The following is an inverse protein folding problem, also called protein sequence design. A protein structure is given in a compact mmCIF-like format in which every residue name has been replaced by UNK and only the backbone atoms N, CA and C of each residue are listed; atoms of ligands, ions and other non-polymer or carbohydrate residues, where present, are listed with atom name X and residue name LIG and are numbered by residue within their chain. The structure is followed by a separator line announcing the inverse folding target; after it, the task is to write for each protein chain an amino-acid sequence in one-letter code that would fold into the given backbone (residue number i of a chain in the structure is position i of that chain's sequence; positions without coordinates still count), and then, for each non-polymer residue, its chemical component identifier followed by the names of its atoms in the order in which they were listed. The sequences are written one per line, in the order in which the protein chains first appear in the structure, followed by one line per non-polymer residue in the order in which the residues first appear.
data_IF_692619760769
#
_entry.id   IF_692619760769
#
_cell.length_a   1.000
_cell.length_b   1.000
_cell.length_c   1.000
_cell.angle_alpha   90.00
_cell.angle_beta   90.00
_cell.angle_gamma   90.00
#
_symmetry.space_group_name_H-M   'P 1'
#
loop_
_entity.id
_entity.type
_entity.pdbx_description
1 polymer ?
#
# COMPACT_ATOMS: atom_id res chain seq x y z
N UNK A 1 54.98 43.69 -39.69
CA UNK A 1 53.61 43.73 -38.11
C UNK A 1 52.58 43.49 -38.99
N UNK A 2 52.44 42.50 -39.76
CA UNK A 2 51.04 42.10 -40.78
C UNK A 2 50.83 40.61 -41.51
N UNK A 3 51.84 40.24 -40.26
CA UNK A 3 51.24 38.37 -40.89
C UNK A 3 50.91 37.44 -39.79
N UNK A 4 50.87 37.80 -38.55
CA UNK A 4 50.54 37.55 -37.69
C UNK A 4 48.36 37.31 -37.56
N UNK A 5 48.04 38.28 -38.43
CA UNK A 5 46.65 38.37 -38.46
C UNK A 5 45.80 37.46 -39.45
N UNK A 6 46.64 37.27 -40.24
CA UNK A 6 45.63 36.06 -41.49
C UNK A 6 45.73 34.62 -41.16
N UNK A 7 46.59 34.54 -40.19
CA UNK A 7 46.38 32.89 -39.43
C UNK A 7 45.01 32.54 -38.41
N UNK A 8 44.75 33.52 -38.05
CA UNK A 8 43.79 33.21 -36.56
C UNK A 8 42.33 33.18 -37.39
N UNK A 9 42.13 33.81 -38.31
CA UNK A 9 40.81 33.58 -38.88
C UNK A 9 40.39 32.80 -39.74
N UNK A 10 41.70 31.78 -40.42
CA UNK A 10 41.20 30.65 -40.89
C UNK A 10 41.20 29.35 -39.92
N UNK A 11 40.82 29.48 -38.91
CA UNK A 11 40.85 28.29 -37.89
C UNK A 11 39.35 28.27 -37.06
N UNK A 12 38.89 29.27 -37.10
CA UNK A 12 37.65 29.58 -36.70
C UNK A 12 36.52 28.82 -37.97
N UNK A 13 36.75 28.80 -39.22
CA UNK A 13 35.78 28.39 -40.08
C UNK A 13 35.71 26.90 -40.11
N UNK A 14 36.27 25.96 -39.38
CA UNK A 14 36.02 24.18 -39.56
C UNK A 14 35.64 23.33 -38.59
N UNK A 15 34.78 24.34 -37.38
CA UNK A 15 33.93 23.41 -36.38
C UNK A 15 32.25 24.08 -36.48
N UNK A 16 32.18 24.12 -37.33
CA UNK A 16 30.72 24.50 -37.47
C UNK A 16 30.20 23.65 -38.19
N UNK A 17 30.56 22.23 -38.72
CA UNK A 17 30.18 20.94 -39.50
C UNK A 17 30.04 19.85 -38.55
N UNK A 18 29.31 19.96 -37.22
CA UNK A 18 29.26 18.31 -36.72
C UNK A 18 27.93 18.84 -36.06
N UNK A 19 26.98 19.52 -36.38
CA UNK A 19 25.94 19.31 -35.98
C UNK A 19 25.11 18.38 -37.17
N UNK A 20 25.47 16.58 -36.61
CA UNK A 20 24.63 15.97 -36.70
C UNK A 20 22.84 15.90 -36.57
N UNK A 21 22.41 16.14 -37.33
CA UNK A 21 20.79 16.41 -36.74
C UNK A 21 20.64 14.83 -36.26
N UNK A 22 20.53 15.21 -35.14
CA UNK A 22 19.39 14.17 -34.17
C UNK A 22 18.47 13.91 -34.86
N UNK A 23 17.75 12.76 -36.08
CA UNK A 23 16.42 12.67 -36.18
C UNK A 23 15.52 12.67 -35.47
N UNK A 24 14.80 13.14 -35.36
CA UNK A 24 13.40 13.18 -34.47
C UNK A 24 13.08 12.06 -34.10
N UNK A 25 13.42 10.92 -34.96
CA UNK A 25 12.71 9.33 -35.09
C UNK A 25 13.06 8.77 -33.60
N UNK A 26 14.36 9.26 -32.97
CA UNK A 26 14.30 8.06 -31.87
C UNK A 26 13.62 7.74 -31.48
N UNK A 27 13.01 6.41 -30.89
CA UNK A 27 11.76 6.07 -29.85
C UNK A 27 12.12 6.43 -29.03
N UNK A 28 13.38 7.01 -28.10
CA UNK A 28 13.90 7.01 -26.75
C UNK A 28 12.96 8.68 -26.37
N UNK A 29 12.80 9.25 -27.18
CA UNK A 29 12.13 10.42 -26.87
C UNK A 29 10.14 10.58 -27.05
N UNK A 30 9.60 9.44 -27.54
CA UNK A 30 8.46 9.97 -27.37
C UNK A 30 7.92 9.44 -25.99
N UNK A 31 7.37 10.48 -25.36
CA UNK A 31 6.87 10.55 -24.27
C UNK A 31 5.17 10.17 -24.24
N UNK A 32 4.95 8.89 -23.33
CA UNK A 32 3.82 8.50 -23.35
C UNK A 32 2.61 9.51 -23.00
N UNK A 33 1.59 9.18 -23.78
CA UNK A 33 0.72 10.43 -23.74
C UNK A 33 -0.19 9.43 -22.79
N UNK A 34 -0.75 9.72 -21.77
CA UNK A 34 -1.83 9.36 -21.21
C UNK A 34 -3.03 9.20 -22.16
N UNK A 35 -3.78 8.26 -21.68
CA UNK A 35 -4.61 8.72 -22.49
C UNK A 35 -6.05 9.32 -21.75
N UNK A 36 -7.03 9.87 -23.11
CA UNK A 36 -8.34 10.74 -22.20
C UNK A 36 -8.90 9.90 -21.23
N UNK A 37 -9.58 10.34 -20.21
CA UNK A 37 -9.94 9.79 -19.36
C UNK A 37 -11.75 9.01 -19.39
N UNK A 38 -11.64 7.98 -19.25
CA UNK A 38 -13.07 7.10 -20.12
C UNK A 38 -14.20 7.55 -19.34
N UNK A 39 -14.93 8.14 -20.83
CA UNK A 39 -16.29 8.32 -20.79
C UNK A 39 -17.31 7.14 -19.91
N UNK A 40 -17.65 7.33 -19.06
CA UNK A 40 -18.77 6.37 -18.24
C UNK A 40 -19.94 6.57 -18.01
N UNK A 41 -20.74 5.36 -18.66
CA UNK A 41 -22.57 5.69 -18.53
C UNK A 41 -22.31 5.01 -17.18
N UNK A 42 -23.11 6.06 -16.43
CA UNK A 42 -22.93 5.41 -15.09
C UNK A 42 -24.06 4.67 -14.43
N UNK A 43 -24.17 3.06 -14.91
CA UNK A 43 -24.80 2.86 -14.48
C UNK A 43 -24.92 1.99 -12.77
N UNK A 44 -23.96 2.49 -12.23
CA UNK A 44 -24.04 2.30 -10.86
C UNK A 44 -23.91 4.00 -9.73
N UNK A 45 -24.73 3.82 -8.86
CA UNK A 45 -24.68 4.90 -7.91
C UNK A 45 -23.88 4.47 -6.48
N UNK A 46 -23.29 5.78 -6.06
CA UNK A 46 -22.71 5.44 -4.67
C UNK A 46 -23.61 5.86 -3.54
N UNK A 47 -23.81 5.22 -2.35
CA UNK A 47 -24.32 5.64 -1.64
C UNK A 47 -24.23 5.94 -0.31
N UNK A 48 -23.93 6.65 0.31
CA UNK A 48 -22.91 7.13 1.41
C UNK A 48 -24.04 6.71 2.75
N UNK A 49 -23.57 5.58 3.89
CA UNK A 49 -24.23 4.75 4.54
C UNK A 49 -24.24 6.24 5.69
N UNK A 50 -23.07 6.39 6.18
CA UNK A 50 -22.33 7.28 6.98
C UNK A 50 -21.20 7.88 7.17
N UNK A 51 -20.85 8.96 7.75
CA UNK A 51 -20.02 9.74 7.67
C UNK A 51 -19.28 10.18 9.30
N UNK A 52 -17.99 9.59 9.77
CA UNK A 52 -17.36 10.26 10.92
C UNK A 52 -16.14 11.02 10.61
N UNK A 53 -16.01 12.80 11.17
CA UNK A 53 -14.86 12.83 11.31
C UNK A 53 -13.99 12.45 12.32
N UNK A 54 -12.52 12.19 12.27
CA UNK A 54 -11.64 11.05 12.75
C UNK A 54 -10.78 12.17 13.20
N UNK A 55 -10.68 13.16 12.43
CA UNK A 55 -9.52 14.27 12.86
C UNK A 55 -8.67 14.45 11.31
N UNK A 56 -8.06 15.61 11.36
CA UNK A 56 -7.33 16.15 10.44
C UNK A 56 -5.70 15.89 9.80
N UNK A 57 -5.30 15.80 8.72
CA UNK A 57 -4.26 15.48 8.39
C UNK A 57 -3.58 14.46 8.21
N UNK A 58 -4.67 13.67 7.65
CA UNK A 58 -4.43 12.08 7.22
C UNK A 58 -3.94 12.28 6.41
N UNK A 59 -3.02 11.54 5.77
CA UNK A 59 -2.32 11.11 4.02
C UNK A 59 -1.53 12.53 4.03
N UNK A 60 -0.82 13.43 4.93
CA UNK A 60 0.51 14.38 4.91
C UNK A 60 1.31 13.54 5.37
N UNK A 61 2.31 13.63 4.37
CA UNK A 61 4.01 13.07 4.11
C UNK A 61 3.47 11.14 3.98
N UNK A 62 4.70 10.50 5.00
CA UNK A 62 4.88 9.24 4.90
C UNK A 62 3.70 8.03 5.58
N UNK A 63 2.96 8.88 6.07
CA UNK A 63 2.17 8.44 7.17
C UNK A 63 0.68 7.15 6.28
N UNK A 64 0.99 5.97 6.18
CA UNK A 64 0.02 5.37 6.07
C UNK A 64 -1.15 4.93 6.95
N UNK A 65 -1.95 5.71 7.36
CA UNK A 65 -3.14 5.31 8.19
C UNK A 65 -4.29 4.46 8.03
N UNK A 66 -4.71 3.26 8.18
CA UNK A 66 -5.73 2.80 7.56
C UNK A 66 -6.78 2.38 8.71
N UNK A 67 -8.09 2.38 8.28
CA UNK A 67 -9.29 1.87 9.12
C UNK A 67 -8.83 0.41 9.34
N UNK A 68 -9.68 -0.15 10.63
CA UNK A 68 -9.24 -1.46 11.30
C UNK A 68 -10.74 -2.09 11.66
N UNK A 69 -11.02 -2.81 11.01
CA UNK A 69 -12.60 -3.82 11.56
C UNK A 69 -12.24 -5.26 12.51
N UNK A 70 -13.10 -4.68 13.43
CA UNK A 70 -13.00 -6.22 14.57
C UNK A 70 -14.14 -6.38 14.97
N UNK A 71 -15.46 -7.17 14.80
CA UNK A 71 -16.59 -7.25 14.76
C UNK A 71 -17.77 -6.38 14.08
N UNK A 72 -18.41 -6.18 15.04
CA UNK A 72 -19.08 -4.70 15.13
C UNK A 72 -18.51 -3.62 14.87
N UNK A 73 -17.50 -3.38 15.10
CA UNK A 73 -16.95 -1.97 15.55
C UNK A 73 -15.27 -1.48 14.06
N UNK A 74 -15.33 -1.01 14.23
CA UNK A 74 -14.62 0.18 13.31
C UNK A 74 -13.73 1.10 14.03
N UNK A 75 -12.25 1.25 14.16
CA UNK A 75 -11.37 1.97 14.60
C UNK A 75 -10.73 2.28 13.25
N UNK A 76 -10.24 4.01 14.39
CA UNK A 76 -9.34 4.83 12.57
C UNK A 76 -8.55 5.69 13.67
N UNK A 77 -7.52 5.86 13.42
CA UNK A 77 -6.84 7.21 13.98
C UNK A 77 -6.58 8.44 12.84
N UNK A 78 -5.50 9.67 13.04
CA UNK A 78 -5.41 10.39 12.79
C UNK A 78 -3.77 11.44 13.03
N UNK A 79 -3.22 11.45 12.12
CA UNK A 79 -1.87 12.49 12.64
C UNK A 79 -1.93 12.83 13.68
N UNK A 80 -2.56 13.59 14.23
CA UNK A 80 -3.09 14.52 15.10
C UNK A 80 -2.97 14.07 16.74
N UNK A 81 -2.48 12.43 16.56
CA UNK A 81 -2.87 11.97 17.58
C UNK A 81 -4.45 10.93 18.15
N UNK A 82 -5.40 11.61 17.25
CA UNK A 82 -6.55 10.65 17.73
C UNK A 82 -7.16 9.62 17.36
N UNK A 83 -7.32 8.66 18.00
CA UNK A 83 -7.87 7.65 17.53
C UNK A 83 -9.30 7.48 18.62
N UNK A 84 -9.95 6.67 17.64
CA UNK A 84 -11.58 6.71 17.84
C UNK A 84 -11.68 5.05 17.66
N UNK A 85 -13.19 4.91 18.25
CA UNK A 85 -13.70 3.22 17.99
C UNK A 85 -15.61 3.84 17.70
N UNK A 86 -15.57 3.25 16.36
CA UNK A 86 -16.99 3.39 16.28
C UNK A 86 -18.16 2.31 15.62
N UNK A 87 -18.87 2.36 15.56
CA UNK A 87 -20.05 0.94 14.97
C UNK A 87 -19.95 1.65 13.65
N UNK A 88 -19.45 0.04 13.45
CA UNK A 88 -19.31 -0.16 11.63
C UNK A 88 -21.45 0.25 11.04
N UNK A 89 -22.29 -0.17 11.35
CA UNK A 89 -23.48 -0.37 11.65
C UNK A 89 -24.37 1.24 11.04
N UNK A 90 -23.23 2.03 12.39
CA UNK A 90 -24.09 3.59 12.38
C UNK A 90 -23.02 4.91 12.05
N UNK A 91 -21.91 4.65 12.27
CA UNK A 91 -20.85 5.60 12.47
C UNK A 91 -21.21 5.91 13.68
N UNK A 92 -21.57 5.31 14.82
CA UNK A 92 -21.72 6.02 16.18
C UNK A 92 -20.16 5.99 17.25
N UNK A 93 -19.59 7.31 17.58
CA UNK A 93 -18.67 7.30 18.16
C UNK A 93 -18.88 6.36 19.51
N UNK A 94 -18.19 4.95 19.85
CA UNK A 94 -18.11 4.34 21.02
C UNK A 94 -16.61 5.50 21.98
N UNK A 95 -16.19 5.80 21.52
CA UNK A 95 -14.97 6.26 22.58
C UNK A 95 -13.85 7.14 21.51
N UNK A 96 -13.21 7.89 22.18
CA UNK A 96 -12.52 8.67 21.05
C UNK A 96 -11.24 9.00 22.17
N UNK A 97 -9.90 8.69 22.31
CA UNK A 97 -9.07 9.18 22.74
C UNK A 97 -7.80 10.34 21.95
N UNK A 98 -6.91 11.36 22.74
CA UNK A 98 -6.11 12.15 22.08
C UNK A 98 -4.60 11.85 22.80
N UNK A 99 -3.64 11.34 21.55
CA UNK A 99 -2.28 10.99 22.44
C UNK A 99 -1.60 12.12 22.21
N UNK A 100 -1.98 13.03 23.24
CA UNK A 100 -1.22 14.42 23.20
C UNK A 100 0.68 14.50 22.89
N UNK A 101 0.30 15.77 21.77
CA UNK A 101 1.36 15.57 20.92
C UNK A 101 2.50 14.88 20.46
N UNK A 102 1.56 13.70 20.57
CA UNK A 102 1.81 12.46 19.56
C UNK A 102 1.62 12.81 17.90
N UNK A 103 2.41 12.24 16.82
CA UNK A 103 2.04 12.30 15.34
C UNK A 103 2.15 10.84 14.96
N UNK A 104 1.13 10.11 14.86
CA UNK A 104 0.37 9.03 14.42
C UNK A 104 0.89 8.65 13.35
N UNK A 105 1.61 7.58 13.00
CA UNK A 105 2.48 7.58 11.18
C UNK A 105 1.41 6.21 10.64
N UNK A 106 1.15 5.33 11.88
CA UNK A 106 1.02 4.21 11.47
C UNK A 106 -0.16 3.69 12.44
N UNK A 107 -0.69 2.13 11.80
CA UNK A 107 -2.14 2.12 12.75
C UNK A 107 -3.28 1.37 11.23
N UNK A 108 -4.31 1.27 11.57
CA UNK A 108 -4.96 0.83 13.21
C UNK A 108 -4.79 -0.38 13.12
N UNK A 109 -3.70 -1.20 13.81
CA UNK A 109 -3.90 -2.52 14.27
C UNK A 109 -4.80 -2.73 15.67
N UNK A 110 -5.48 -4.20 15.40
CA UNK A 110 -6.63 -4.85 16.10
C UNK A 110 -6.52 -6.13 16.78
N UNK A 111 -6.96 -6.53 17.53
CA UNK A 111 -7.33 -7.76 18.18
C UNK A 111 -6.13 -7.80 19.31
N UNK A 112 -6.73 -9.34 20.03
CA UNK A 112 -6.35 -9.70 21.53
C UNK A 112 -7.22 -8.66 22.41
N UNK A 113 -8.17 -7.96 22.70
CA UNK A 113 -8.67 -6.71 23.39
C UNK A 113 -7.47 -5.69 23.00
N UNK A 114 -6.61 -5.33 22.09
CA UNK A 114 -5.91 -3.87 21.58
C UNK A 114 -6.09 -3.40 20.42
N UNK A 115 -6.16 -1.70 20.78
CA UNK A 115 -5.86 -1.37 19.53
C UNK A 115 -4.25 -0.71 19.40
N UNK A 116 -3.99 -0.75 18.42
CA UNK A 116 -1.99 -0.63 18.10
C UNK A 116 -2.01 0.83 17.02
N UNK A 117 -1.71 2.02 17.55
CA UNK A 117 -0.81 2.88 16.61
C UNK A 117 0.14 3.15 17.12
N UNK A 118 1.20 4.01 15.48
CA UNK A 118 2.65 4.13 16.14
C UNK A 118 2.94 5.12 15.66
N UNK A 119 3.85 6.10 16.16
CA UNK A 119 4.56 7.25 15.79
C UNK A 119 5.75 7.22 14.90
N UNK A 120 5.82 8.62 14.41
CA UNK A 120 7.11 9.07 14.10
C UNK A 120 8.17 9.35 14.66
N UNK A 121 8.42 9.22 15.91
CA UNK A 121 9.21 9.23 16.89
C UNK A 121 9.74 7.89 17.22
N UNK A 122 8.98 6.42 16.51
CA UNK A 122 8.97 4.98 16.64
C UNK A 122 8.54 4.30 18.36
N UNK A 123 7.39 5.25 18.84
CA UNK A 123 6.63 4.72 19.93
C UNK A 123 5.48 3.84 19.40
N UNK A 124 5.85 2.72 20.28
CA UNK A 124 3.90 1.44 19.67
C UNK A 124 3.05 2.14 20.95
N UNK A 125 1.96 2.18 20.48
CA UNK A 125 0.91 2.79 21.78
C UNK A 125 0.00 1.58 21.59
N UNK A 126 -0.42 0.42 22.83
CA UNK A 126 -1.25 -0.61 22.84
C UNK A 126 -2.48 0.26 23.88
N UNK A 127 -3.58 0.42 23.14
CA UNK A 127 -4.74 1.10 23.69
C UNK A 127 -5.89 -0.37 24.25
N UNK A 128 -6.75 -0.29 25.22
CA UNK A 128 -7.73 -1.19 25.64
C UNK A 128 -8.40 -0.88 24.44
N UNK A 129 -9.06 -1.96 23.64
CA UNK A 129 -10.59 -1.72 22.46
C UNK A 129 -11.54 -1.63 23.67
N UNK A 130 -11.49 -1.87 24.83
CA UNK A 130 -13.06 -1.15 25.53
C UNK A 130 -12.99 0.28 25.44
N UNK A 131 -12.35 0.55 25.78
CA UNK A 131 -12.37 2.21 26.50
C UNK A 131 -11.06 3.03 25.75
N UNK A 132 -10.30 2.78 24.93
CA UNK A 132 -9.36 3.58 24.81
C UNK A 132 -8.17 3.98 25.28
N UNK A 133 -8.10 3.45 26.89
CA UNK A 133 -7.18 3.70 27.55
C UNK A 133 -5.72 3.26 27.20
N UNK A 134 -4.76 3.93 27.43
CA UNK A 134 -3.44 3.33 27.31
C UNK A 134 -2.84 2.10 28.03
N UNK A 135 -3.01 0.98 27.57
CA UNK A 135 -2.53 -0.48 28.69
C UNK A 135 -0.91 -0.61 28.64
N UNK A 136 -0.13 -0.32 27.37
CA UNK A 136 1.44 0.26 27.44
C UNK A 136 1.66 0.98 26.16
N UNK A 137 2.72 1.64 26.46
CA UNK A 137 3.67 2.18 25.41
C UNK A 137 4.95 1.57 25.43
N UNK A 138 5.65 1.83 24.12
CA UNK A 138 6.92 1.41 23.89
C UNK A 138 7.95 2.37 23.53
N UNK A 139 8.89 2.56 23.81
CA UNK A 139 9.98 3.01 22.43
C UNK A 139 10.88 1.75 21.62
N UNK A 140 11.00 2.15 20.26
CA UNK A 140 11.81 1.64 19.06
C UNK A 140 12.67 2.02 18.94
N UNK A 141 13.21 1.66 18.04
CA UNK A 141 14.74 2.38 17.53
C UNK A 141 14.60 3.51 16.33
N UNK A 142 13.45 3.68 15.69
CA UNK A 142 12.87 4.58 14.64
C UNK A 142 12.00 4.43 14.45
N UNK A 143 11.48 5.31 13.31
CA UNK A 143 10.05 5.73 12.53
C UNK A 143 9.19 4.18 12.70
N UNK A 144 7.69 4.50 12.82
CA UNK A 144 7.15 3.29 12.19
C UNK A 144 6.05 4.00 11.04
N UNK A 145 6.21 3.25 9.90
CA UNK A 145 5.18 3.78 8.68
C UNK A 145 4.40 2.92 8.58
N UNK A 146 4.70 1.63 9.04
CA UNK A 146 3.59 0.67 8.58
C UNK A 146 2.80 -0.67 9.94
N UNK A 147 1.76 -0.45 9.77
CA UNK A 147 0.66 -0.79 10.60
C UNK A 147 1.31 -2.04 11.65
N UNK A 148 1.57 -1.32 13.02
CA UNK A 148 1.73 -2.47 14.06
C UNK A 148 0.68 -3.84 13.64
N UNK A 149 1.13 -4.78 14.07
CA UNK A 149 -0.07 -6.02 13.52
C UNK A 149 -0.13 -7.14 15.24
N UNK A 150 -1.47 -7.39 15.80
CA UNK A 150 -1.13 -8.20 17.04
C UNK A 150 -2.02 -9.96 16.38
N UNK A 151 -0.83 -10.70 16.63
CA UNK A 151 -1.64 -12.60 16.30
C UNK A 151 -1.47 -13.27 17.70
N UNK A 152 -2.17 -13.91 18.18
CA UNK A 152 -2.42 -13.97 19.49
C UNK A 152 -1.29 -13.09 20.77
N UNK A 153 -0.48 -14.04 21.28
CA UNK A 153 0.20 -13.56 22.47
C UNK A 153 0.96 -12.16 22.13
N UNK A 154 1.45 -11.86 20.34
CA UNK A 154 2.49 -11.28 20.00
C UNK A 154 2.23 -9.89 19.34
N UNK A 155 2.66 -8.37 19.71
CA UNK A 155 2.05 -7.61 18.58
C UNK A 155 3.58 -7.56 17.59
N UNK A 156 3.53 -7.63 16.51
CA UNK A 156 4.55 -7.09 15.82
C UNK A 156 4.87 -6.14 15.03
N UNK A 157 5.97 -5.14 15.35
CA UNK A 157 6.31 -4.09 14.82
C UNK A 157 7.52 -3.60 14.10
N UNK A 158 7.35 -2.98 12.49
CA UNK A 158 8.57 -3.17 11.86
C UNK A 158 8.84 -1.46 11.72
N UNK A 159 10.56 -1.22 11.93
CA UNK A 159 10.65 0.46 12.49
C UNK A 159 11.43 0.90 10.85
N UNK A 160 11.59 2.07 10.58
CA UNK A 160 12.36 2.84 9.37
C UNK A 160 14.01 2.18 9.06
N UNK A 161 14.08 1.59 10.19
CA UNK A 161 15.90 0.92 10.00
C UNK A 161 16.01 -0.16 9.92
N UNK A 162 15.11 -0.72 9.57
CA UNK A 162 15.21 -2.35 8.98
C UNK A 162 14.70 -3.40 9.76
N UNK A 163 14.48 -2.86 11.04
CA UNK A 163 14.36 -3.68 12.55
C UNK A 163 12.64 -4.13 12.34
N UNK A 164 12.41 -5.63 12.75
CA UNK A 164 11.05 -6.10 12.87
C UNK A 164 11.51 -6.64 14.32
N UNK A 165 10.51 -6.21 15.68
CA UNK A 165 10.11 -6.50 16.47
C UNK A 165 9.17 -7.21 17.02
N UNK A 166 9.20 -8.18 17.92
CA UNK A 166 7.90 -9.49 18.53
C UNK A 166 7.82 -8.43 19.74
N UNK A 167 6.48 -8.40 20.07
CA UNK A 167 6.65 -7.51 21.65
C UNK A 167 5.76 -8.64 22.39
N UNK A 168 5.76 -8.59 23.78
CA UNK A 168 4.26 -9.31 24.61
C UNK A 168 3.00 -8.55 24.38
N UNK A 169 1.91 -9.06 23.52
CA UNK A 169 0.87 -8.66 23.78
C UNK A 169 0.39 -7.76 24.87
N UNK A 170 0.58 -8.31 26.43
CA UNK A 170 0.41 -8.08 27.65
C UNK A 170 1.11 -6.78 27.83
N UNK A 171 2.12 -6.84 27.74
CA UNK A 171 2.62 -5.74 28.36
C UNK A 171 3.52 -4.52 27.13
N UNK A 172 3.89 -5.01 26.21
CA UNK A 172 5.17 -4.67 25.36
C UNK A 172 6.26 -4.47 25.21
N UNK A 173 6.49 -5.60 26.24
CA UNK A 173 8.29 -5.95 26.40
C UNK A 173 8.63 -6.38 25.22
N UNK A 174 9.90 -6.38 24.75
CA UNK A 174 10.52 -6.77 23.56
C UNK A 174 10.89 -7.68 24.05
N UNK A 175 10.28 -9.21 22.98
CA UNK A 175 10.73 -10.79 23.26
C UNK A 175 12.05 -11.13 22.45
N UNK A 176 12.39 -10.47 20.98
CA UNK A 176 12.81 -10.51 19.88
C UNK A 176 12.89 -9.59 18.83
N UNK A 177 14.03 -9.02 18.65
CA UNK A 177 14.47 -8.57 17.42
C UNK A 177 15.20 -9.24 15.92
N UNK A 178 15.00 -8.80 14.78
CA UNK A 178 15.62 -9.01 13.43
C UNK A 178 15.96 -7.53 12.95
N UNK A 179 17.04 -8.31 12.36
CA UNK A 179 17.37 -6.42 11.81
C UNK A 179 17.95 -7.46 10.41
N UNK A 180 17.58 -6.15 9.43
CA UNK A 180 18.18 -6.27 7.78
C UNK A 180 19.43 -4.93 7.48
N UNK A 181 20.08 -5.32 7.10
CA UNK A 181 20.84 -4.25 6.21
C UNK A 181 20.00 -3.49 5.17
N UNK A 182 19.85 -1.69 5.61
CA UNK A 182 19.10 -1.50 4.07
C UNK A 182 19.55 -1.14 2.92
N UNK A 183 19.32 -1.15 2.00
CA UNK A 183 20.32 -0.87 1.09
C UNK A 183 19.96 0.65 0.57
N UNK A 184 21.35 1.49 -0.08
CA UNK A 184 21.25 2.46 -0.18
C UNK A 184 20.27 3.51 -0.08
N UNK A 185 19.65 3.07 -1.37
CA UNK A 185 18.20 3.70 -1.58
C UNK A 185 16.92 2.58 -1.42
N UNK A 186 15.75 2.80 -1.09
CA UNK A 186 14.85 2.40 -0.53
C UNK A 186 13.63 3.24 -0.53
N UNK A 187 12.48 2.45 -1.09
CA UNK A 187 11.36 3.14 -0.97
C UNK A 187 10.97 3.47 0.56
N UNK A 188 9.86 4.36 0.96
CA UNK A 188 9.78 4.73 2.38
C UNK A 188 8.36 4.08 2.46
N UNK A 189 7.83 2.95 1.75
CA UNK A 189 6.65 2.39 1.86
C UNK A 189 7.37 1.23 2.96
N UNK A 190 6.35 1.03 3.77
CA UNK A 190 6.87 -1.20 4.25
C UNK A 190 5.68 -1.40 4.38
N UNK A 191 6.04 -2.59 3.89
CA UNK A 191 5.50 -4.06 4.41
C UNK A 191 4.84 -4.20 5.23
N UNK A 192 3.50 -3.85 5.44
CA UNK A 192 2.51 -4.86 6.91
C UNK A 192 2.39 -6.07 7.35
N UNK A 193 3.41 -6.53 8.58
CA UNK A 193 3.68 -7.34 8.76
C UNK A 193 2.54 -8.49 8.82
N UNK A 194 2.66 -9.89 8.47
CA UNK A 194 1.54 -10.49 8.88
C UNK A 194 1.72 -12.11 10.00
N UNK A 195 0.90 -12.48 10.83
CA UNK A 195 0.96 -13.03 11.68
C UNK A 195 -0.44 -14.21 11.27
N UNK A 196 0.44 -15.38 11.05
CA UNK A 196 -0.28 -16.42 10.53
C UNK A 196 0.29 -17.72 11.04
N UNK A 197 -0.28 -19.13 11.90
CA UNK A 197 -0.03 -20.14 12.24
C UNK A 197 1.22 -20.49 12.89
N UNK A 198 1.39 -18.88 13.84
CA UNK A 198 2.61 -19.25 14.44
C UNK A 198 3.54 -18.78 13.78
N UNK A 199 3.41 -17.83 12.92
CA UNK A 199 4.86 -17.58 11.77
C UNK A 199 4.51 -15.59 12.26
N UNK A 200 5.50 -15.11 11.64
CA UNK A 200 5.47 -13.71 11.30
C UNK A 200 6.19 -14.00 9.74
N UNK A 201 5.45 -12.97 8.82
CA UNK A 201 5.71 -13.10 7.81
C UNK A 201 6.18 -11.64 7.47
N UNK A 202 7.22 -11.30 6.51
CA UNK A 202 7.45 -9.87 6.73
C UNK A 202 8.62 -9.86 5.25
N UNK A 203 7.93 -8.61 4.18
CA UNK A 203 8.53 -7.88 3.41
C UNK A 203 9.70 -7.45 3.81
N UNK A 204 10.91 -7.43 3.41
CA UNK A 204 12.08 -6.51 3.20
C UNK A 204 12.53 -5.53 2.17
N UNK A 205 13.11 -4.57 2.36
CA UNK A 205 14.08 -3.86 1.35
C UNK A 205 15.15 -4.19 0.20
N UNK A 206 15.50 -5.13 0.46
CA UNK A 206 16.56 -6.19 -0.08
C UNK A 206 15.51 -7.25 -1.03
N UNK A 207 14.42 -7.38 -1.54
CA UNK A 207 13.68 -7.58 -2.01
C UNK A 207 12.86 -9.30 -1.33
N UNK A 208 13.53 -9.88 0.29
CA UNK A 208 13.24 -11.01 0.39
C UNK A 208 11.85 -10.99 1.20
N UNK A 209 11.07 -11.93 1.30
CA UNK A 209 9.85 -12.08 2.16
C UNK A 209 10.64 -13.56 2.82
N UNK A 210 10.43 -12.46 4.49
CA UNK A 210 10.91 -13.51 5.40
C UNK A 210 9.92 -13.99 6.44
N UNK A 211 9.88 -15.45 7.06
CA UNK A 211 9.09 -16.08 7.41
C UNK A 211 10.08 -16.59 8.81
N UNK A 212 9.52 -15.71 9.78
CA UNK A 212 10.24 -16.28 11.32
C UNK A 212 9.01 -16.62 12.65
N UNK A 213 9.25 -17.18 13.41
CA UNK A 213 8.69 -18.04 14.26
C UNK A 213 8.06 -16.76 14.98
N UNK A 214 6.88 -16.66 15.37
CA UNK A 214 6.47 -15.42 16.37
C UNK A 214 6.85 -15.26 17.24
N UNK A 215 6.94 -16.65 18.16
CA UNK A 215 7.12 -16.58 19.55
C UNK A 215 8.45 -16.43 20.09
N UNK A 216 9.69 -16.09 19.18
CA UNK A 216 11.21 -16.02 19.30
C UNK A 216 12.07 -15.32 18.71
N UNK A 217 11.17 -15.44 17.32
CA UNK A 217 11.77 -14.46 16.05
C UNK A 217 12.99 -15.56 15.11
N UNK A 218 12.67 -16.75 15.42
CA UNK A 218 13.66 -17.54 15.21
C UNK A 218 13.44 -17.77 13.44
N UNK A 219 14.26 -17.72 12.39
CA UNK A 219 14.32 -17.97 10.91
C UNK A 219 13.41 -19.29 10.70
N UNK A 220 12.40 -18.95 9.77
CA UNK A 220 11.92 -20.25 9.06
C UNK A 220 12.54 -19.94 8.11
N UNK A 221 12.57 -19.42 7.33
CA UNK A 221 12.60 -19.44 5.87
C UNK A 221 12.95 -18.00 5.40
N UNK A 222 13.49 -17.63 4.27
CA UNK A 222 13.57 -16.14 3.46
C UNK A 222 13.74 -16.73 2.10
N UNK A 223 12.50 -15.67 1.58
CA UNK A 223 12.18 -16.35 -0.04
C UNK A 223 12.29 -14.73 -0.77
N UNK A 224 13.56 -15.11 -1.84
CA UNK A 224 13.58 -13.93 -2.60
C UNK A 224 12.41 -13.88 -3.56
N UNK A 225 11.64 -12.67 -3.52
CA UNK A 225 10.73 -12.73 -4.29
C UNK A 225 10.94 -11.53 -5.38
N UNK A 226 12.17 -10.37 -5.29
CA UNK A 226 12.85 -9.79 -6.24
C UNK A 226 14.57 -9.67 -6.48
N UNK A 227 14.84 -9.71 -7.54
CA UNK A 227 16.36 -9.08 -7.58
C UNK A 227 16.71 -8.12 -7.23
N UNK A 228 17.33 -7.05 -7.23
CA UNK A 228 18.24 -5.60 -7.42
C UNK A 228 18.83 -6.23 -9.09
N UNK A 229 18.11 -5.20 -10.27
CA UNK A 229 18.50 -5.59 -11.37
C UNK A 229 19.31 -4.20 -11.88
N UNK A 230 19.68 -4.01 -12.78
CA UNK A 230 19.87 -2.42 -13.70
C UNK A 230 21.36 -2.21 -13.32
N UNK A 231 21.48 -0.70 -13.29
CA UNK A 231 22.96 0.05 -13.41
C UNK A 231 22.62 1.31 -12.83
N UNK A 232 21.65 2.03 -12.70
CA UNK A 232 21.09 2.85 -11.75
C UNK A 232 20.67 2.44 -10.19
N UNK A 233 20.69 3.13 -9.17
CA UNK A 233 20.51 2.89 -7.66
C UNK A 233 18.77 2.97 -7.91
N UNK A 234 18.60 3.37 -8.43
CA UNK A 234 16.70 3.62 -8.89
C UNK A 234 16.28 2.35 -9.91
N UNK A 235 17.04 1.55 -10.26
CA UNK A 235 17.06 0.20 -10.92
C UNK A 235 16.93 -0.75 -10.91
N UNK A 236 17.62 -0.85 -9.42
CA UNK A 236 18.35 -1.81 -8.57
C UNK A 236 17.64 -1.82 -6.86
N UNK A 237 16.15 -0.93 -7.39
CA UNK A 237 15.03 -1.42 -6.08
C UNK A 237 14.40 -2.40 -6.19
N UNK A 238 14.24 -3.23 -5.27
CA UNK A 238 13.85 -4.37 -4.88
C UNK A 238 12.72 -4.62 -4.24
N UNK A 239 12.54 -3.40 -3.29
CA UNK A 239 11.57 -3.69 -2.45
C UNK A 239 10.79 -4.41 -2.25
N UNK A 240 10.02 -4.90 -1.71
CA UNK A 240 8.46 -5.85 -0.97
C UNK A 240 8.19 -4.64 -0.25
N UNK A 241 7.34 -4.09 -0.53
CA UNK A 241 6.38 -2.83 0.11
C UNK A 241 5.22 -3.24 0.52
N UNK A 242 4.71 -4.29 -0.76
CA UNK A 242 3.19 -4.70 -1.25
C UNK A 242 2.77 -5.54 0.36
N UNK A 243 1.79 -5.54 1.27
CA UNK A 243 1.62 -5.84 2.09
C UNK A 243 1.09 -7.85 1.78
N UNK A 244 2.06 -8.34 2.53
CA UNK A 244 1.70 -9.92 2.00
C UNK A 244 0.13 -10.23 2.18
N UNK A 245 -0.54 -10.85 1.00
CA UNK A 245 -2.02 -11.37 1.42
C UNK A 245 -1.77 -12.57 1.47
N UNK A 246 -2.52 -13.19 2.35
CA UNK A 246 -2.50 -14.52 2.67
C UNK A 246 -3.88 -14.97 2.78
N UNK A 247 -4.32 -15.77 0.96
CA UNK A 247 -5.66 -16.34 1.13
C UNK A 247 -5.32 -18.11 1.29
N UNK A 248 -6.12 -19.06 1.92
CA UNK A 248 -5.65 -20.31 2.51
C UNK A 248 -4.16 -20.99 2.72
N UNK A 249 -3.74 -21.43 1.76
CA UNK A 249 -2.03 -21.60 1.90
C UNK A 249 -1.21 -20.94 1.11
N UNK A 250 -1.85 -19.81 0.56
CA UNK A 250 -1.07 -18.89 -0.18
C UNK A 250 -1.11 -17.50 0.62
N UNK A 251 0.35 -16.83 0.20
CA UNK A 251 1.21 -15.57 0.42
C UNK A 251 1.15 -15.33 -1.01
N UNK A 252 0.04 -13.74 -1.79
CA UNK A 252 -0.01 -12.84 -2.82
C UNK A 252 1.06 -12.51 -2.34
N UNK A 253 2.31 -11.56 -3.24
CA UNK A 253 2.78 -10.88 -2.89
C UNK A 253 3.69 -9.95 -4.59
N UNK A 254 3.94 -8.67 -4.26
CA UNK A 254 4.23 -7.67 -5.69
C UNK A 254 5.55 -7.37 -5.31
N UNK A 255 6.45 -7.26 -5.93
CA UNK A 255 7.52 -6.31 -5.86
C UNK A 255 7.10 -4.81 -6.85
N UNK A 256 8.23 -3.93 -6.59
CA UNK A 256 7.92 -2.44 -7.41
C UNK A 256 8.17 -2.86 -8.57
N UNK A 257 8.97 -3.56 -9.07
CA UNK A 257 9.35 -3.90 -10.52
C UNK A 257 9.13 -4.96 -11.22
N UNK A 258 8.88 -5.67 -10.44
CA UNK A 258 8.91 -6.54 -11.33
C UNK A 258 7.71 -7.77 -11.57
N UNK A 259 7.69 -8.73 -10.47
CA UNK A 259 6.37 -9.49 -10.53
C UNK A 259 5.07 -9.65 -9.57
N UNK A 260 4.26 -10.34 -9.65
CA UNK A 260 3.08 -10.63 -8.42
C UNK A 260 3.76 -12.34 -8.36
N UNK A 261 3.97 -12.88 -6.86
CA UNK A 261 3.91 -13.91 -6.99
C UNK A 261 3.15 -14.78 -6.07
N UNK A 262 2.81 -16.01 -5.78
CA UNK A 262 2.03 -16.55 -5.44
C UNK A 262 2.66 -17.60 -4.84
N UNK A 263 3.12 -17.69 -3.51
CA UNK A 263 4.06 -18.70 -2.97
C UNK A 263 3.30 -19.38 -2.09
N UNK A 264 3.17 -20.45 -2.43
CA UNK A 264 2.56 -21.78 -0.78
C UNK A 264 3.47 -21.58 -0.05
N UNK A 265 2.89 -21.73 1.30
CA UNK A 265 3.35 -21.37 2.57
C UNK A 265 3.59 -23.35 3.15
N UNK A 266 3.38 -23.96 2.74
CA UNK A 266 3.44 -25.60 3.36
C UNK A 266 4.14 -26.00 2.36
N UNK A 267 4.57 -25.70 0.86
CA UNK A 267 5.52 -26.09 0.22
C UNK A 267 6.82 -25.45 0.32
N UNK A 268 6.72 -23.80 0.59
CA UNK A 268 7.76 -23.02 0.44
C UNK A 268 8.08 -22.72 -0.65
N UNK A 269 7.29 -22.70 -1.70
CA UNK A 269 7.47 -22.46 -2.97
C UNK A 269 7.07 -21.48 -3.62
N UNK A 270 7.11 -21.23 -5.11
CA UNK A 270 6.29 -20.31 -6.28
C UNK A 270 5.42 -21.40 -6.71
N UNK A 271 4.26 -21.16 -6.55
CA UNK A 271 3.12 -21.77 -7.87
C UNK A 271 2.97 -21.09 -9.03
N UNK A 272 3.06 -19.68 -8.95
CA UNK A 272 3.13 -19.19 -10.07
C UNK A 272 3.25 -17.43 -9.87
N UNK A 273 3.49 -17.07 -11.09
CA UNK A 273 4.36 -15.92 -11.10
C UNK A 273 3.85 -14.89 -12.68
N UNK A 274 2.96 -13.98 -11.73
CA UNK A 274 2.47 -13.29 -12.92
C UNK A 274 3.42 -11.76 -13.41
N UNK A 275 3.58 -11.08 -15.05
CA UNK A 275 4.35 -10.05 -15.31
C UNK A 275 3.53 -8.53 -14.96
N UNK A 276 3.30 -8.48 -13.50
CA UNK A 276 2.51 -7.17 -13.09
C UNK A 276 2.52 -6.75 -11.81
N UNK A 277 3.51 -5.78 -12.01
CA UNK A 277 4.22 -4.85 -10.34
C UNK A 277 3.36 -4.21 -9.82
N UNK A 278 3.35 -4.34 -8.62
CA UNK A 278 2.48 -3.19 -7.68
C UNK A 278 3.20 -2.50 -6.27
N UNK A 279 3.12 -1.79 -6.32
CA UNK A 279 2.96 -1.11 -4.52
C UNK A 279 2.60 -0.92 -3.51
N UNK A 280 0.90 -0.72 -4.46
CA UNK A 280 -0.22 -1.29 -3.94
C UNK A 280 -0.48 -2.45 -3.54
N UNK A 281 -1.46 -2.44 -1.92
CA UNK A 281 -2.08 -3.49 -1.72
C UNK A 281 -3.14 -4.74 -2.91
N UNK A 282 -3.04 -5.75 -3.05
CA UNK A 282 -3.85 -6.82 -3.47
C UNK A 282 -4.92 -6.90 -2.92
N UNK A 283 -6.11 -7.06 -3.84
CA UNK A 283 -7.63 -6.97 -3.36
C UNK A 283 -7.57 -8.25 -3.77
N UNK A 284 -8.83 -8.69 -3.32
CA UNK A 284 -8.98 -10.69 -4.56
C UNK A 284 -10.69 -10.84 -4.39
N UNK A 285 -11.18 -12.30 -4.13
CA UNK A 285 -12.22 -12.71 -4.27
C UNK A 285 -12.08 -14.13 -4.47
N UNK A 286 -12.80 -14.89 -4.33
CA UNK A 286 -13.08 -16.78 -4.55
C UNK A 286 -11.87 -16.87 -5.20
N UNK A 287 -12.04 -16.49 -6.78
CA UNK A 287 -11.26 -17.12 -7.70
C UNK A 287 -10.38 -15.90 -8.40
N UNK A 288 -10.11 -14.88 -7.81
CA UNK A 288 -9.28 -13.74 -8.58
C UNK A 288 -8.34 -12.98 -7.74
N UNK A 289 -7.14 -12.58 -8.43
CA UNK A 289 -6.79 -11.24 -7.75
C UNK A 289 -6.71 -10.10 -8.50
N UNK A 290 -7.09 -8.58 -8.24
CA UNK A 290 -7.10 -7.37 -8.83
C UNK A 290 -6.11 -6.64 -8.20
N UNK A 291 -5.13 -6.23 -9.20
CA UNK A 291 -3.89 -5.23 -9.57
C UNK A 291 -3.96 -4.43 -9.56
N UNK A 292 -3.69 -3.15 -8.91
CA UNK A 292 -3.41 -1.77 -9.47
C UNK A 292 -2.05 -1.51 -9.88
N UNK A 293 -1.07 -1.19 -11.02
CA UNK A 293 0.09 -1.45 -11.58
C UNK A 293 0.52 -0.23 -11.44
N UNK A 294 1.87 0.20 -11.60
CA UNK A 294 2.43 1.59 -11.53
C UNK A 294 2.52 2.57 -12.86
N UNK A 295 1.86 1.78 -13.70
CA UNK A 295 1.35 2.25 -14.78
C UNK A 295 -0.14 2.75 -15.04
N UNK A 296 -1.16 2.68 -14.06
CA UNK A 296 -2.35 3.32 -13.94
C UNK A 296 -3.32 1.86 -14.17
N UNK A 297 -2.57 0.86 -14.98
CA UNK A 297 -3.56 -0.22 -15.37
C UNK A 297 -4.15 -1.15 -13.92
N UNK A 298 -5.30 -1.51 -14.08
CA UNK A 298 -5.80 -2.40 -12.96
C UNK A 298 -6.05 -3.77 -13.73
N UNK A 299 -5.51 -5.23 -13.07
CA UNK A 299 -5.37 -6.44 -13.61
C UNK A 299 -6.19 -7.01 -12.85
N UNK A 300 -6.98 -8.12 -13.66
CA UNK A 300 -7.58 -9.38 -13.02
C UNK A 300 -6.85 -10.63 -13.46
N UNK A 301 -6.57 -11.38 -12.34
CA UNK A 301 -5.44 -12.23 -12.46
C UNK A 301 -6.20 -13.43 -11.68
N UNK A 302 -6.47 -14.49 -12.62
CA UNK A 302 -6.95 -16.08 -11.61
C UNK A 302 -5.86 -16.39 -10.64
N UNK A 303 -6.60 -16.35 -9.42
CA UNK A 303 -5.84 -16.56 -8.26
C UNK A 303 -5.06 -17.73 -8.46
N UNK A 304 -5.74 -18.98 -8.89
CA UNK A 304 -4.70 -20.32 -9.07
C UNK A 304 -3.80 -20.71 -9.55
N UNK A 305 -3.83 -19.99 -10.99
CA UNK A 305 -2.63 -20.04 -12.01
C UNK A 305 -1.85 -18.82 -12.07
N UNK A 306 -2.29 -17.49 -11.77
CA UNK A 306 -1.36 -16.39 -12.49
C UNK A 306 -1.91 -15.96 -13.67
N UNK A 307 -3.00 -16.49 -14.82
CA UNK A 307 -3.29 -16.24 -15.93
C UNK A 307 -3.98 -14.98 -15.75
N UNK A 308 -3.62 -13.89 -16.47
CA UNK A 308 -4.48 -12.64 -16.42
C UNK A 308 -5.63 -12.70 -17.81
N UNK A 309 -6.76 -12.43 -17.29
CA UNK A 309 -8.02 -12.58 -17.55
C UNK A 309 -8.38 -11.32 -18.68
N UNK A 310 -8.45 -10.39 -17.71
CA UNK A 310 -8.14 -8.62 -18.74
C UNK A 310 -7.54 -7.67 -17.64
N UNK A 311 -7.18 -6.71 -18.67
CA UNK A 311 -6.14 -5.32 -17.99
C UNK A 311 -7.10 -3.81 -18.52
N UNK A 312 -7.57 -3.19 -17.59
CA UNK A 312 -8.11 -2.29 -18.08
C UNK A 312 -6.94 -1.12 -17.66
N UNK A 313 -7.06 -0.50 -19.34
CA UNK A 313 -5.70 0.77 -19.28
C UNK A 313 -6.60 2.29 -19.56
N UNK A 314 -7.83 2.15 -19.27
CA UNK A 314 -8.29 3.67 -19.27
C UNK A 314 -8.34 4.70 -18.44
N UNK A 315 -7.11 3.94 -17.27
CA UNK A 315 -6.17 4.99 -16.15
C UNK A 315 -5.15 5.30 -16.46
N UNK A 316 -4.83 4.54 -17.42
CA UNK A 316 -2.92 4.56 -17.87
C UNK A 316 -2.13 6.10 -17.60
N UNK A 317 -1.61 5.80 -16.91
CA UNK A 317 -0.35 7.45 -16.94
C UNK A 317 -1.10 7.95 -15.48
N UNK A 318 -2.32 7.48 -15.02
CA UNK A 318 -2.95 8.15 -13.88
C UNK A 318 -2.20 7.74 -12.82
N UNK A 319 -2.39 8.19 -11.31
CA UNK A 319 -2.03 7.41 -10.06
C UNK A 319 -3.65 7.32 -9.39
N UNK A 320 -3.37 5.98 -9.27
CA UNK A 320 -4.46 5.01 -8.79
C UNK A 320 -4.00 4.49 -7.32
N UNK A 321 -5.50 4.01 -6.79
CA UNK A 321 -5.37 3.29 -5.32
C UNK A 321 -5.19 2.07 -5.56
N UNK A 322 -5.05 1.43 -4.63
CA UNK A 322 -5.49 -0.08 -4.50
C UNK A 322 -6.33 -0.17 -4.97
N UNK A 323 -6.89 -1.35 -5.82
CA UNK A 323 -8.10 -1.94 -5.98
C UNK A 323 -9.14 -2.59 -4.71
N UNK A 324 -10.12 -2.24 -5.20
CA UNK A 324 -11.54 -3.06 -3.71
C UNK A 324 -12.17 -3.57 -4.58
N UNK A 325 -12.37 -4.93 -4.10
CA UNK A 325 -12.94 -5.98 -4.79
C UNK A 325 -14.45 -5.99 -3.48
N UNK A 326 -15.36 -5.60 -4.77
CA UNK A 326 -17.12 -5.21 -3.35
C UNK A 326 -18.00 -5.95 -4.57
N UNK A 327 -18.65 -7.39 -3.68
CA UNK A 327 -19.53 -7.80 -4.62
C UNK A 327 -19.13 -8.11 -6.19
N UNK A 328 -20.11 -7.32 -7.37
CA UNK A 328 -19.77 -7.79 -8.45
C UNK A 328 -18.22 -6.89 -9.18
N UNK A 329 -18.15 -6.12 -8.73
CA UNK A 329 -17.60 -5.04 -8.63
C UNK A 329 -15.98 -4.36 -8.38
N UNK A 330 -15.17 -4.11 -8.98
CA UNK A 330 -13.58 -3.57 -8.67
C UNK A 330 -13.39 -2.02 -8.96
N UNK A 331 -13.12 -1.51 -7.83
CA UNK A 331 -13.17 0.00 -7.82
C UNK A 331 -11.80 0.81 -7.43
N UNK A 332 -11.03 1.53 -8.29
CA UNK A 332 -10.00 2.13 -7.93
C UNK A 332 -10.71 3.55 -7.51
N UNK A 333 -9.57 4.51 -7.05
CA UNK A 333 -9.54 6.02 -7.08
C UNK A 333 -8.39 6.38 -8.01
N UNK A 334 -8.44 7.68 -8.46
CA UNK A 334 -7.59 8.37 -9.27
C UNK A 334 -7.23 9.43 -8.28
N UNK A 335 -6.01 9.91 -8.82
CA UNK A 335 -5.62 11.19 -8.11
C UNK A 335 -6.46 12.81 -8.24
N UNK A 336 -7.55 12.58 -8.91
CA UNK A 336 -8.46 13.49 -8.97
C UNK A 336 -9.85 13.63 -8.01
N UNK A 337 -9.48 12.46 -7.06
CA UNK A 337 -11.10 12.05 -6.67
C UNK A 337 -11.89 11.56 -7.32
N UNK A 338 -11.64 10.89 -8.03
CA UNK A 338 -13.10 10.21 -8.84
C UNK A 338 -12.77 8.46 -8.70
N UNK A 339 -14.09 8.11 -8.17
CA UNK A 339 -13.62 6.98 -8.14
C UNK A 339 -14.69 6.20 -9.66
N UNK A 340 -13.70 5.35 -9.83
CA UNK A 340 -14.04 4.03 -11.09
C UNK A 340 -14.76 2.67 -10.64
N UNK A 341 -16.09 2.98 -10.65
CA UNK A 341 -16.42 0.84 -10.57
C UNK A 341 -16.40 -0.03 -11.99
N UNK A 342 -15.53 -0.99 -11.95
CA UNK A 342 -15.46 -1.02 -12.80
C UNK A 342 -16.25 -3.19 -12.61
N UNK A 343 -16.88 -3.65 -13.64
CA UNK A 343 -17.69 -4.74 -13.71
C UNK A 343 -16.55 -5.94 -13.69
N UNK A 344 -16.20 -6.95 -13.13
CA UNK A 344 -15.24 -8.21 -12.65
C UNK A 344 -15.18 -8.74 -13.30
N UNK A 345 -16.45 -9.11 -14.13
CA UNK A 345 -16.12 -9.90 -15.47
C UNK A 345 -15.82 -9.51 -16.85
N UNK A 346 -15.73 -8.15 -16.88
CA UNK A 346 -15.38 -7.95 -18.17
C UNK A 346 -13.92 -6.72 -18.09
N UNK A 347 -13.89 -6.16 -16.48
CA UNK A 347 -13.27 -5.02 -16.42
C UNK A 347 -14.16 -3.40 -17.07
N UNK A 348 -14.79 -3.74 -17.87
CA UNK A 348 -15.73 -2.24 -18.44
C UNK A 348 -16.31 -1.46 -17.65
N UNK A 349 -15.95 -0.25 -17.42
CA UNK A 349 -16.36 0.55 -16.58
C UNK A 349 -17.96 0.76 -16.58
N UNK A 350 -18.64 0.51 -15.41
CA UNK A 350 -19.76 0.98 -15.04
C UNK A 350 -20.35 2.23 -13.99
N UNK A 351 -19.00 2.95 -13.59
CA UNK A 351 -19.07 4.14 -12.72
C UNK A 351 -18.53 4.67 -12.69
N UNK A 352 -18.37 6.22 -12.86
CA UNK A 352 -17.56 7.16 -11.85
C UNK A 352 -18.29 8.31 -11.62
N UNK A 353 -17.77 8.12 -9.78
CA UNK A 353 -18.43 8.49 -9.05
C UNK A 353 -17.29 9.61 -8.39
N UNK A 354 -17.35 11.05 -8.32
CA UNK A 354 -16.38 12.27 -7.42
C UNK A 354 -16.75 12.03 -5.65
N UNK A 355 -15.68 11.61 -4.95
CA UNK A 355 -15.64 12.09 -4.02
C UNK A 355 -15.59 13.25 -3.26
N UNK A 356 -15.72 14.34 -4.28
CA UNK A 356 -15.98 15.78 -3.91
C UNK A 356 -14.03 16.26 -4.40
N UNK A 357 -13.34 17.28 -3.15
CA UNK A 357 -11.98 17.23 -3.41
C UNK A 357 -11.10 16.36 -2.75
N UNK A 358 -11.60 15.54 -2.32
CA UNK A 358 -10.74 14.27 -1.14
C UNK A 358 -10.39 13.19 -2.15
N UNK A 359 -9.28 12.57 -1.47
CA UNK A 359 -9.04 11.13 -2.07
C UNK A 359 -8.99 9.66 -0.82
N UNK A 360 -8.83 8.64 -1.59
CA UNK A 360 -9.19 8.04 -0.16
C UNK A 360 -7.64 7.53 0.42
N UNK A 361 -7.26 7.49 1.76
CA UNK A 361 -5.86 7.74 2.40
C UNK A 361 -6.39 5.70 2.80
N UNK A 362 -4.78 5.33 2.49
CA UNK A 362 -4.58 4.12 3.68
C UNK A 362 -5.36 3.37 2.98
N UNK A 363 -5.41 1.56 3.19
CA UNK A 363 -6.45 0.64 2.68
C UNK A 363 -7.83 0.82 3.11
N UNK A 364 -8.74 0.74 2.01
CA UNK A 364 -9.95 0.39 2.25
C UNK A 364 -10.29 -0.98 3.28
N UNK A 365 -11.29 -1.34 3.48
CA UNK A 365 -12.28 -2.03 4.32
C UNK A 365 -13.57 -2.66 3.67
N UNK A 366 -13.23 -4.05 3.26
CA UNK A 366 -14.69 -4.28 2.13
C UNK A 366 -15.23 -5.12 3.57
N UNK A 367 -16.43 -5.17 3.98
CA UNK A 367 -17.20 -5.92 4.51
C UNK A 367 -18.74 -6.23 4.34
N UNK A 368 -19.22 -7.39 3.53
CA UNK A 368 -19.75 -7.50 2.77
C UNK A 368 -20.24 -6.63 1.25
N UNK A 369 -21.19 -5.90 1.59
CA UNK A 369 -21.25 -4.66 0.15
C UNK A 369 -21.04 -3.89 0.54
N UNK A 370 -20.76 -3.45 1.93
CA UNK A 370 -20.01 -2.10 2.40
C UNK A 370 -18.67 -1.74 2.51
N UNK A 371 -18.18 -0.65 2.06
CA UNK A 371 -16.80 -0.12 1.82
C UNK A 371 -16.70 0.45 2.51
N UNK A 372 -15.66 0.43 4.03
CA UNK A 372 -14.99 1.49 4.64
C UNK A 372 -13.75 1.95 4.64
N UNK A 373 -13.74 3.39 4.43
CA UNK A 373 -12.38 3.91 4.07
C UNK A 373 -11.97 5.60 4.71
N UNK A 374 -11.23 6.20 4.90
CA UNK A 374 -10.51 7.09 5.41
C UNK A 374 -10.17 7.96 3.79
N UNK A 375 -10.95 9.02 4.46
CA UNK A 375 -10.73 10.45 3.11
C UNK A 375 -9.35 11.15 3.72
N UNK A 376 -8.90 12.18 2.59
CA UNK A 376 -7.66 12.86 3.04
C UNK A 376 -8.10 13.93 3.63
N UNK A 377 -9.29 14.39 4.49
CA UNK A 377 -10.04 15.53 5.24
C UNK A 377 -10.01 15.06 6.89
N UNK A 378 -9.58 13.32 6.67
CA UNK A 378 -10.02 12.61 7.89
C UNK A 378 -10.95 12.16 8.35
N UNK A 379 -11.98 12.09 7.00
CA UNK A 379 -13.69 11.51 7.31
C UNK A 379 -13.14 9.80 7.48
N UNK A 380 -13.43 8.91 7.48
CA UNK A 380 -14.27 7.63 8.10
C UNK A 380 -15.64 7.50 7.22
N UNK A 381 -15.93 7.09 6.44
CA UNK A 381 -17.00 6.82 5.59
C UNK A 381 -17.47 5.70 5.68
N UNK A 382 -18.27 5.25 5.16
CA UNK A 382 -19.49 4.06 5.05
C UNK A 382 -19.97 3.97 3.56
N UNK A 383 -19.76 3.07 2.98
CA UNK A 383 -20.28 3.49 1.38
C UNK A 383 -21.16 2.48 0.89
N UNK A 384 -21.60 1.94 0.03
CA UNK A 384 -22.23 0.91 -0.75
C UNK A 384 -22.35 1.31 -2.31
N UNK A 385 -22.45 0.10 -2.89
CA UNK A 385 -22.54 0.69 -4.61
C UNK A 385 -23.61 0.13 -4.99
N UNK A 386 -24.56 0.48 -5.58
CA UNK A 386 -25.85 0.26 -5.82
C UNK A 386 -26.23 0.06 -7.68
N UNK A 387 -26.03 -0.39 -7.79
CA UNK A 387 -26.74 -0.96 -9.21
C UNK A 387 -28.22 -0.29 -9.79
N UNK A 388 -28.15 0.95 -10.90
CA UNK A 388 -29.13 1.65 -11.07
C UNK A 388 -29.86 0.72 -12.10
N UNK A 389 -31.30 0.24 -12.05
CA UNK A 389 -32.23 -0.24 -12.61
C UNK A 389 -32.41 0.82 -14.15
#
# INVERSE_FOLDING_TARGET
MNFIRLVLISILAFSLVACGGVSKDSDFFKEEIAPKKPKVDNRTQLKRNWRVDVGSSIGQGDAIISPALLGDYLYAASTNGRVVKVSANSGKRVWQIVLKKETITAGVGVGNGLVLVATNQGIVYALNQTDGSISWQVQLSSEILASPVVGGDIVVARTGDGKVYGLAAFNGEIIWTISRQLPRLTLRGESKPLVYGGAVFTGFSDGTLAAVEAKNGRALWDFPISFPRGTSEIDRLADVDTNPLLVGNFIYVSSYQEVTHALDISQQKIQWSVDVSSFHPLAYDSANLYISDKKGVVHQVNRNNGEKLWSQEGLRLSSISAPISVGPYVIVADGDSSLYVMDKRSGNYLGRHKLGSKTIVGEPIVDSDTIYFIDSSGDLQSISVISKS
#
